data_IF_736145107700
#
_entry.id   IF_736145107700
#
_cell.length_a   1.000
_cell.length_b   1.000
_cell.length_c   1.000
_cell.angle_alpha   90.00
_cell.angle_beta   90.00
_cell.angle_gamma   90.00
#
_symmetry.space_group_name_H-M   'P 1'
#
loop_
_entity.id
_entity.type
_entity.pdbx_description
1 polymer ?
#
# COMPACT_ATOMS: atom_id res chain seq x y z
N UNK A 1 24.06 -18.58 -0.19
CA UNK A 1 23.86 -17.29 1.08
C UNK A 1 24.25 -17.88 1.83
N UNK A 2 25.20 -17.18 2.83
CA UNK A 2 25.22 -17.68 4.08
C UNK A 2 23.95 -17.67 5.35
N UNK A 3 23.10 -18.61 5.21
CA UNK A 3 21.70 -19.16 6.18
C UNK A 3 21.83 -18.77 7.65
N UNK A 4 23.45 -19.03 8.11
CA UNK A 4 23.63 -18.57 9.29
C UNK A 4 23.36 -17.63 9.99
N UNK A 5 23.91 -16.17 9.16
CA UNK A 5 24.07 -14.89 8.88
C UNK A 5 22.91 -14.36 9.07
N UNK A 6 22.03 -14.82 8.26
CA UNK A 6 20.02 -14.56 8.52
C UNK A 6 19.81 -15.31 9.68
N UNK A 7 20.29 -16.65 10.28
CA UNK A 7 19.20 -16.95 11.50
C UNK A 7 19.86 -15.98 13.06
N UNK A 8 21.07 -16.06 12.70
CA UNK A 8 21.55 -14.83 13.75
C UNK A 8 21.41 -13.57 13.68
N UNK A 9 21.27 -12.80 12.83
CA UNK A 9 20.39 -11.77 12.89
C UNK A 9 19.49 -11.42 12.86
N UNK A 10 18.54 -12.63 12.43
CA UNK A 10 16.94 -13.09 12.81
C UNK A 10 16.90 -13.24 14.50
N UNK A 11 17.71 -14.19 15.03
CA UNK A 11 17.79 -14.34 16.71
C UNK A 11 17.83 -13.46 17.17
N UNK A 12 19.48 -12.79 17.33
CA UNK A 12 19.77 -11.68 17.93
C UNK A 12 18.32 -9.83 18.10
N UNK A 13 17.71 -10.05 17.19
CA UNK A 13 16.95 -9.13 17.46
C UNK A 13 15.14 -9.34 17.89
N UNK A 14 14.96 -11.10 18.24
CA UNK A 14 14.03 -11.37 18.78
C UNK A 14 14.13 -11.64 20.18
N UNK A 15 13.77 -11.43 20.88
CA UNK A 15 12.88 -11.84 22.11
C UNK A 15 11.75 -11.75 21.43
N UNK A 16 10.93 -11.96 20.41
CA UNK A 16 9.60 -12.24 20.23
C UNK A 16 8.99 -12.57 18.16
N UNK A 17 10.31 -13.20 17.66
CA UNK A 17 9.84 -13.57 16.04
C UNK A 17 9.42 -14.87 16.44
N UNK A 18 8.37 -15.35 15.97
CA UNK A 18 8.30 -17.23 16.37
C UNK A 18 8.92 -17.66 15.03
N UNK A 19 9.07 -18.99 15.20
CA UNK A 19 10.11 -20.24 14.38
C UNK A 19 9.45 -19.80 12.77
N UNK A 20 8.30 -19.84 13.00
CA UNK A 20 7.19 -19.24 11.44
C UNK A 20 7.87 -18.47 10.79
N UNK A 21 8.04 -17.35 11.10
CA UNK A 21 8.41 -16.05 10.85
C UNK A 21 9.82 -16.26 10.20
N UNK A 22 10.54 -16.79 11.18
CA UNK A 22 12.30 -16.96 10.77
C UNK A 22 12.07 -18.03 9.29
N UNK A 23 11.52 -19.06 9.86
CA UNK A 23 11.54 -20.21 8.12
C UNK A 23 10.68 -19.40 6.79
N UNK A 24 9.83 -18.29 7.17
CA UNK A 24 9.34 -17.99 6.27
C UNK A 24 10.16 -16.62 5.10
N UNK A 25 11.08 -16.21 6.01
CA UNK A 25 12.14 -15.50 5.47
C UNK A 25 12.80 -16.33 4.78
N UNK A 26 13.56 -17.01 5.94
CA UNK A 26 14.72 -17.67 4.58
C UNK A 26 14.13 -18.89 3.55
N UNK A 27 12.86 -19.20 2.94
CA UNK A 27 11.79 -19.59 2.34
C UNK A 27 12.37 -18.73 0.86
N UNK A 28 12.05 -17.51 1.28
CA UNK A 28 12.19 -15.94 0.79
C UNK A 28 13.62 -15.55 0.11
N UNK A 29 14.40 -15.47 0.79
CA UNK A 29 15.73 -15.24 0.62
C UNK A 29 16.22 -16.33 -0.50
N UNK A 30 15.96 -17.95 0.01
CA UNK A 30 16.18 -18.52 -1.67
C UNK A 30 15.74 -18.70 -2.77
N UNK A 31 14.67 -18.09 -2.47
CA UNK A 31 13.87 -17.95 -3.76
C UNK A 31 14.09 -16.60 -4.76
N UNK A 32 14.36 -15.87 -4.10
CA UNK A 32 15.33 -14.82 -4.33
C UNK A 32 16.48 -15.37 -5.19
N UNK A 33 17.18 -15.73 -4.73
CA UNK A 33 18.46 -16.62 -5.19
C UNK A 33 18.48 -17.56 -6.52
N UNK A 34 17.20 -18.52 -6.26
CA UNK A 34 16.67 -18.94 -7.57
C UNK A 34 16.45 -17.84 -8.59
N UNK A 35 15.86 -16.76 -8.37
CA UNK A 35 15.31 -15.81 -9.21
C UNK A 35 16.20 -15.22 -10.11
N UNK A 36 17.15 -14.44 -9.22
CA UNK A 36 18.40 -14.21 -9.35
C UNK A 36 19.66 -14.64 -9.95
N UNK A 37 19.50 -16.09 -10.15
CA UNK A 37 20.54 -17.02 -10.42
C UNK A 37 22.00 -16.88 -9.71
N UNK A 38 21.71 -16.35 -8.92
CA UNK A 38 23.51 -15.53 -8.12
C UNK A 38 23.25 -15.72 -6.21
N UNK A 39 23.81 -16.04 -5.79
CA UNK A 39 23.99 -15.94 -4.50
C UNK A 39 24.30 -14.81 -3.85
N UNK A 40 23.32 -14.68 -2.77
CA UNK A 40 23.15 -12.92 -1.88
C UNK A 40 23.67 -12.51 -1.57
N UNK A 41 25.29 -13.06 -0.95
CA UNK A 41 26.49 -13.07 -0.28
C UNK A 41 26.82 -11.81 -1.67
N UNK A 42 26.49 -12.59 -2.58
CA UNK A 42 27.47 -12.12 -4.10
C UNK A 42 26.97 -10.80 -4.28
N UNK A 43 25.68 -10.36 -4.49
CA UNK A 43 24.58 -9.52 -4.68
C UNK A 43 24.80 -8.68 -3.49
N UNK A 44 24.53 -8.65 -1.93
CA UNK A 44 24.80 -7.90 -0.90
C UNK A 44 26.16 -7.54 -0.75
N UNK A 45 27.24 -7.80 -1.22
CA UNK A 45 28.76 -7.35 -0.94
C UNK A 45 28.78 -5.83 -1.65
N UNK A 46 27.75 -5.62 -2.91
CA UNK A 46 28.12 -4.40 -3.60
C UNK A 46 25.99 -3.63 -3.21
N UNK A 47 26.41 -2.39 -3.22
CA UNK A 47 25.19 -1.45 -2.96
C UNK A 47 24.34 -1.44 -4.45
N UNK A 48 25.12 -1.29 -5.00
CA UNK A 48 25.10 -1.28 -7.00
C UNK A 48 24.12 -2.26 -7.35
N UNK A 49 24.71 -3.87 -7.05
CA UNK A 49 24.03 -4.79 -7.20
C UNK A 49 22.81 -5.11 -6.44
N UNK A 50 22.60 -4.84 -5.52
CA UNK A 50 21.27 -4.61 -4.26
C UNK A 50 20.69 -3.82 -5.21
N UNK A 51 21.02 -2.87 -5.52
CA UNK A 51 19.65 -2.09 -6.10
C UNK A 51 19.30 -2.89 -7.58
N UNK A 52 20.43 -3.03 -8.26
CA UNK A 52 19.75 -3.69 -9.71
C UNK A 52 18.46 -5.00 -9.31
N UNK A 53 19.29 -6.03 -8.34
CA UNK A 53 18.46 -6.66 -7.94
C UNK A 53 17.15 -7.00 -7.52
N UNK A 54 16.82 -5.59 -6.87
CA UNK A 54 15.69 -5.11 -6.15
C UNK A 54 14.86 -4.37 -7.14
N UNK A 55 15.00 -3.72 -8.22
CA UNK A 55 14.54 -3.53 -9.27
C UNK A 55 14.11 -4.80 -10.12
N UNK A 56 15.10 -5.82 -10.49
CA UNK A 56 14.38 -7.22 -10.92
C UNK A 56 13.62 -7.89 -10.18
N UNK A 57 13.39 -8.71 -8.95
CA UNK A 57 12.55 -8.36 -8.42
C UNK A 57 11.24 -7.60 -8.44
N UNK A 58 11.24 -6.08 -8.01
CA UNK A 58 9.77 -5.64 -8.34
C UNK A 58 9.32 -5.79 -9.79
N UNK A 59 9.75 -6.29 -10.60
CA UNK A 59 9.19 -6.43 -11.95
C UNK A 59 8.99 -8.03 -12.00
N UNK A 60 9.35 -8.73 -11.07
CA UNK A 60 8.97 -10.77 -10.97
C UNK A 60 7.86 -10.57 -10.96
N UNK A 61 7.03 -11.64 -11.63
CA UNK A 61 5.95 -11.94 -11.35
C UNK A 61 5.46 -12.68 -10.39
N UNK A 62 6.38 -13.61 -9.98
CA UNK A 62 6.00 -13.97 -8.42
C UNK A 62 6.75 -13.18 -7.12
N UNK A 63 6.94 -11.96 -7.39
CA UNK A 63 6.89 -10.88 -6.28
C UNK A 63 5.28 -10.98 -6.08
N UNK A 64 4.94 -10.82 -4.94
CA UNK A 64 3.73 -10.58 -3.55
C UNK A 64 4.08 -9.73 -2.85
N UNK A 65 3.73 -8.48 -2.78
CA UNK A 65 3.31 -7.48 -1.92
C UNK A 65 4.89 -7.16 -1.83
N UNK A 66 5.62 -6.96 -2.02
CA UNK A 66 7.12 -6.65 -1.81
C UNK A 66 7.98 -7.99 -0.58
N UNK A 67 7.36 -9.01 -1.09
CA UNK A 67 7.59 -9.93 -0.29
C UNK A 67 8.92 -10.65 -0.11
N UNK A 68 9.73 -10.81 -1.59
CA UNK A 68 10.89 -11.15 -1.94
C UNK A 68 11.93 -10.01 -1.64
N UNK A 69 11.73 -8.72 -2.25
CA UNK A 69 12.23 -7.34 -1.84
C UNK A 69 12.47 -7.23 -0.43
N UNK A 70 11.50 -7.16 -0.07
CA UNK A 70 11.55 -7.27 2.04
C UNK A 70 12.81 -8.74 2.43
N UNK A 71 12.76 -9.92 1.70
CA UNK A 71 13.65 -10.49 2.06
C UNK A 71 15.21 -10.14 1.88
N UNK A 72 15.13 -10.01 0.49
CA UNK A 72 16.91 -9.24 -0.03
C UNK A 72 17.12 -8.08 0.83
N UNK A 73 16.28 -7.10 1.66
CA UNK A 73 16.27 -6.30 2.21
C UNK A 73 17.08 -6.58 4.02
N UNK A 74 16.82 -7.67 4.30
CA UNK A 74 16.38 -8.16 5.49
C UNK A 74 17.93 -9.17 5.74
N UNK A 75 18.55 -9.27 4.31
CA UNK A 75 19.71 -10.68 3.86
C UNK A 75 20.63 -9.35 4.24
N UNK A 76 20.70 -8.11 2.94
CA UNK A 76 21.58 -6.86 3.10
C UNK A 76 21.87 -6.41 4.54
N UNK A 77 20.55 -6.03 5.51
CA UNK A 77 21.13 -5.57 6.74
C UNK A 77 21.55 -6.57 7.57
N UNK A 78 21.52 -8.33 7.64
CA UNK A 78 21.85 -8.76 8.53
C UNK A 78 23.43 -9.03 7.82
N UNK A 79 24.36 -8.86 6.82
CA UNK A 79 25.37 -8.82 6.49
C UNK A 79 26.24 -7.54 6.14
N UNK A 80 25.84 -6.56 6.30
CA UNK A 80 25.97 -4.50 6.31
C UNK A 80 25.80 -4.17 7.35
N UNK A 81 24.85 -4.68 8.21
CA UNK A 81 24.59 -3.87 9.63
C UNK A 81 23.85 -2.54 9.64
N UNK A 82 23.45 -2.55 8.19
CA UNK A 82 22.84 -1.39 8.08
C UNK A 82 21.79 -1.55 6.87
N UNK A 83 20.90 -0.58 7.10
CA UNK A 83 19.26 -0.50 6.42
C UNK A 83 20.28 -0.41 4.86
N UNK A 84 19.39 -0.92 3.60
CA UNK A 84 19.80 -0.28 2.02
C UNK A 84 18.78 1.05 2.16
N UNK A 85 19.35 1.67 1.41
CA UNK A 85 18.16 3.04 1.09
C UNK A 85 17.17 2.84 0.37
N UNK A 86 16.01 3.51 0.24
CA UNK A 86 15.21 3.15 -0.26
C UNK A 86 15.39 3.86 -1.83
N UNK A 87 14.59 2.97 -2.74
CA UNK A 87 15.20 2.74 -4.39
C UNK A 87 14.91 3.73 -4.76
N UNK A 88 14.35 5.07 -4.48
CA UNK A 88 13.73 6.70 -4.71
C UNK A 88 15.10 7.68 -4.36
N UNK A 89 15.84 7.03 -2.95
CA UNK A 89 17.06 8.06 -2.67
C UNK A 89 18.78 7.11 -2.88
N UNK A 90 18.75 6.08 -3.83
CA UNK A 90 19.74 5.44 -3.87
C UNK A 90 19.79 5.91 -5.32
N UNK A 91 21.63 6.47 -5.63
CA UNK A 91 21.59 6.67 -7.13
C UNK A 91 23.09 5.50 -7.45
N UNK A 92 23.01 4.74 -8.16
CA UNK A 92 24.01 3.68 -8.52
C UNK A 92 24.54 4.50 -9.50
N UNK A 93 26.50 3.48 -9.29
CA UNK A 93 27.39 4.71 -9.74
C UNK A 93 27.82 3.14 -10.85
N UNK A 94 27.53 1.72 -10.91
CA UNK A 94 27.67 1.06 -11.96
C UNK A 94 26.38 0.36 -12.35
N UNK A 95 26.04 -0.25 -13.53
CA UNK A 95 25.35 -0.40 -14.26
C UNK A 95 25.36 -2.37 -14.13
N UNK A 96 23.73 -2.65 -13.43
CA UNK A 96 24.04 -4.37 -13.39
C UNK A 96 22.76 -4.55 -13.81
N UNK A 97 22.34 -5.49 -14.31
CA UNK A 97 20.93 -6.08 -14.89
C UNK A 97 21.26 -7.77 -14.95
N UNK A 98 19.92 -7.90 -14.31
CA UNK A 98 19.52 -9.65 -14.14
C UNK A 98 18.42 -9.98 -15.35
N UNK A 99 18.74 -11.07 -15.76
CA UNK A 99 17.52 -11.68 -16.72
C UNK A 99 16.98 -12.37 -15.79
N UNK A 100 15.31 -11.52 -15.82
CA UNK A 100 13.96 -12.17 -14.68
C UNK A 100 13.39 -13.66 -15.61
N UNK A 101 13.61 -14.35 -16.05
CA UNK A 101 12.36 -15.17 -17.21
C UNK A 101 11.27 -15.07 -17.21
N UNK A 102 10.65 -14.54 -17.80
CA UNK A 102 9.23 -14.16 -18.69
C UNK A 102 8.66 -15.57 -18.99
N UNK A 103 8.52 -16.58 -18.69
CA UNK A 103 7.47 -17.57 -18.70
C UNK A 103 5.98 -17.14 -19.64
N UNK A 104 6.86 -17.56 -21.00
CA UNK A 104 6.15 -17.88 -21.67
C UNK A 104 5.25 -19.36 -22.03
N UNK A 105 4.08 -19.35 -21.68
CA UNK A 105 3.26 -20.69 -21.47
C UNK A 105 2.39 -20.44 -22.76
N UNK A 106 3.18 -20.77 -24.21
CA UNK A 106 2.39 -20.92 -24.61
C UNK A 106 1.64 -22.79 -25.24
N UNK A 107 0.57 -23.04 -24.34
CA UNK A 107 0.01 -24.46 -24.50
C UNK A 107 -1.18 -24.38 -25.42
N UNK A 108 -0.81 -25.05 -26.68
CA UNK A 108 -1.59 -25.48 -27.97
C UNK A 108 -2.65 -26.76 -27.46
N UNK A 109 -4.03 -26.34 -27.05
CA UNK A 109 -4.83 -27.69 -26.97
C UNK A 109 -5.69 -27.09 -27.88
N UNK A 110 -6.13 -28.41 -29.19
CA UNK A 110 -6.63 -28.08 -30.44
C UNK A 110 -7.71 -29.10 -30.06
N UNK A 111 -9.05 -29.29 -29.31
CA UNK A 111 -9.98 -30.36 -29.68
C UNK A 111 -11.28 -29.60 -30.44
N UNK A 112 -11.85 -30.44 -31.32
CA UNK A 112 -12.93 -30.02 -32.22
C UNK A 112 -13.89 -30.89 -31.56
N UNK A 113 -15.20 -30.29 -30.78
CA UNK A 113 -16.25 -30.88 -31.36
C UNK A 113 -17.32 -29.60 -30.83
N UNK A 114 -18.75 -29.35 -31.07
CA UNK A 114 -19.20 -29.68 -32.03
C UNK A 114 -20.32 -28.72 -32.53
N UNK A 115 -20.79 -28.74 -34.05
CA UNK A 115 -22.38 -28.73 -33.97
C UNK A 115 -23.32 -27.14 -33.65
N UNK A 116 -23.74 -26.55 -34.79
CA UNK A 116 -25.59 -26.28 -34.86
C UNK A 116 -25.56 -25.14 -34.42
N UNK A 117 -25.51 -24.00 -35.31
CA UNK A 117 -26.69 -22.59 -34.83
C UNK A 117 -27.54 -22.37 -33.31
N UNK A 118 -27.33 -21.25 -33.23
CA UNK A 118 -28.37 -20.06 -32.69
C UNK A 118 -27.36 -18.49 -32.68
N UNK A 119 -28.07 -17.57 -33.21
CA UNK A 119 -27.67 -16.24 -33.27
C UNK A 119 -27.58 -15.30 -31.61
N UNK A 120 -26.95 -14.94 -31.25
CA UNK A 120 -27.08 -14.03 -30.36
C UNK A 120 -25.64 -12.95 -30.75
N UNK A 121 -25.77 -11.92 -31.19
CA UNK A 121 -24.57 -11.24 -31.20
C UNK A 121 -23.93 -10.46 -30.07
N UNK A 122 -22.73 -10.90 -29.78
CA UNK A 122 -21.88 -10.41 -28.53
C UNK A 122 -20.99 -9.69 -29.53
N UNK A 123 -21.45 -8.38 -29.12
CA UNK A 123 -20.31 -7.25 -29.42
C UNK A 123 -19.20 -7.60 -29.03
N UNK A 124 -18.13 -8.03 -29.57
CA UNK A 124 -16.64 -8.18 -29.53
C UNK A 124 -15.93 -6.52 -29.41
N UNK A 125 -16.07 -5.48 -28.61
CA UNK A 125 -15.37 -4.54 -28.07
C UNK A 125 -14.12 -5.32 -28.15
N UNK A 126 -12.96 -4.86 -28.74
CA UNK A 126 -11.42 -5.49 -28.86
C UNK A 126 -10.89 -5.06 -27.19
N UNK A 127 -10.59 -5.80 -26.61
CA UNK A 127 -10.22 -5.80 -25.35
C UNK A 127 -8.80 -5.19 -25.36
N UNK A 128 -8.49 -3.66 -24.57
CA UNK A 128 -7.83 -2.74 -24.32
C UNK A 128 -6.68 -3.52 -24.26
N UNK A 129 -5.22 -3.14 -25.04
CA UNK A 129 -3.89 -4.14 -24.36
C UNK A 129 -4.24 -3.62 -22.89
N UNK A 130 -3.49 -4.39 -21.70
CA UNK A 130 -2.85 -3.95 -20.50
C UNK A 130 -2.26 -3.05 -20.65
N UNK A 131 -1.09 -2.46 -21.40
CA UNK A 131 -0.52 -1.55 -20.95
C UNK A 131 -0.15 -0.26 -21.84
N UNK A 132 -1.51 -0.05 -22.46
CA UNK A 132 -2.43 1.26 -22.17
C UNK A 132 -2.98 1.89 -21.33
N UNK A 133 -3.94 0.33 -20.92
CA UNK A 133 -4.73 0.84 -19.31
C UNK A 133 -3.46 1.41 -18.27
N UNK A 134 -2.45 0.81 -18.14
CA UNK A 134 -1.28 1.01 -17.22
C UNK A 134 -0.48 2.33 -17.44
N UNK A 135 -0.25 2.74 -18.70
CA UNK A 135 -0.15 4.50 -18.99
C UNK A 135 -1.52 5.64 -18.41
N UNK A 136 -1.97 4.74 -19.12
CA UNK A 136 -3.63 6.17 -18.34
C UNK A 136 -3.61 5.87 -17.44
N UNK A 137 -3.11 4.81 -16.38
CA UNK A 137 -3.62 4.67 -15.04
C UNK A 137 -2.37 5.65 -14.21
N UNK A 138 -1.52 5.21 -14.76
CA UNK A 138 0.06 6.33 -14.19
C UNK A 138 -0.13 8.09 -14.59
N UNK A 139 -0.87 8.46 -16.02
CA UNK A 139 -0.90 9.24 -16.71
C UNK A 139 -1.95 10.38 -15.48
N UNK A 140 -2.86 9.90 -15.14
CA UNK A 140 -4.46 10.09 -14.15
C UNK A 140 -3.74 10.33 -12.92
N UNK A 141 -3.18 9.15 -12.24
CA UNK A 141 -2.44 9.54 -10.65
C UNK A 141 -1.85 10.81 -10.67
N UNK A 142 -0.46 10.84 -11.81
CA UNK A 142 -0.07 11.87 -11.57
C UNK A 142 -1.01 12.72 -11.88
N UNK A 143 -1.66 13.24 -12.90
CA UNK A 143 -2.32 14.37 -12.56
C UNK A 143 -2.54 14.93 -11.39
N UNK A 144 -3.30 13.35 -11.01
CA UNK A 144 -4.77 14.05 -9.39
C UNK A 144 -3.00 13.94 -8.27
N UNK A 145 -2.04 13.69 -8.73
CA UNK A 145 -0.78 13.85 -7.26
C UNK A 145 -0.66 15.46 -7.65
N UNK A 146 -0.68 15.85 -8.90
CA UNK A 146 -0.07 17.32 -9.24
C UNK A 146 -1.08 18.16 -8.72
N UNK A 147 -2.35 17.96 -9.03
CA UNK A 147 -3.80 19.11 -8.09
C UNK A 147 -3.55 18.69 -6.66
N UNK A 148 -3.01 17.80 -6.13
CA UNK A 148 -3.49 17.18 -4.47
C UNK A 148 -2.41 18.12 -3.85
N UNK A 149 -0.71 17.93 -4.43
CA UNK A 149 0.21 18.61 -3.83
C UNK A 149 0.99 17.23 -2.81
N UNK A 150 2.16 16.92 -2.91
CA UNK A 150 3.54 16.29 -3.08
C UNK A 150 3.29 14.93 -2.48
N UNK A 151 2.20 13.62 -1.83
CA UNK A 151 2.35 12.39 -1.67
C UNK A 151 2.13 11.20 -2.83
N UNK A 152 2.70 9.98 -2.54
CA UNK A 152 2.01 8.97 -3.03
C UNK A 152 0.80 8.65 -2.49
N UNK A 153 0.29 8.98 -1.74
CA UNK A 153 -0.97 8.36 -1.34
C UNK A 153 -2.03 9.26 -1.33
N UNK A 154 -2.39 9.37 -2.73
CA UNK A 154 -3.65 9.87 -3.19
C UNK A 154 -5.08 9.79 -2.82
N UNK A 155 -4.96 9.00 -1.85
CA UNK A 155 -6.57 8.56 -1.32
C UNK A 155 -6.74 8.91 -0.07
N UNK A 156 -5.85 9.44 0.77
CA UNK A 156 -5.67 10.01 1.46
C UNK A 156 -5.48 11.68 1.68
N UNK A 157 -4.63 12.04 0.64
CA UNK A 157 -4.88 13.83 0.22
C UNK A 157 -6.19 14.28 -0.48
N UNK A 158 -6.90 13.35 -0.87
CA UNK A 158 -8.00 13.50 -1.50
C UNK A 158 -8.82 13.48 -0.56
N UNK A 159 -9.10 12.79 0.33
CA UNK A 159 -10.36 12.79 1.31
C UNK A 159 -10.03 13.94 2.13
N UNK A 160 -8.48 14.12 2.97
CA UNK A 160 -8.29 15.52 3.60
C UNK A 160 -8.74 16.86 2.53
N UNK A 161 -8.61 16.72 1.15
CA UNK A 161 -9.25 17.90 0.86
C UNK A 161 -10.64 18.02 0.70
N UNK A 162 -11.65 16.40 0.60
CA UNK A 162 -13.04 16.71 0.66
C UNK A 162 -13.52 17.04 1.85
N UNK A 163 -12.45 16.64 3.11
CA UNK A 163 -13.49 17.38 4.43
C UNK A 163 -13.25 18.69 4.67
N UNK A 164 -11.53 19.22 3.98
CA UNK A 164 -11.36 20.79 3.81
C UNK A 164 -12.70 21.24 3.22
N UNK A 165 -12.64 20.86 1.59
CA UNK A 165 -13.66 21.89 1.43
C UNK A 165 -15.07 21.78 1.65
N UNK A 166 -15.36 20.53 2.39
CA UNK A 166 -16.58 20.31 3.47
C UNK A 166 -16.64 21.65 4.00
N UNK A 167 -15.80 21.58 5.10
CA UNK A 167 -15.91 22.50 6.43
C UNK A 167 -15.68 23.93 5.53
N UNK A 168 -15.33 24.23 4.35
CA UNK A 168 -15.04 25.86 3.83
C UNK A 168 -13.09 26.33 4.29
N UNK A 169 -12.66 25.02 4.47
CA UNK A 169 -11.05 25.38 5.13
C UNK A 169 -10.30 24.72 4.04
N UNK A 170 -8.73 25.08 4.10
CA UNK A 170 -8.02 24.59 3.48
C UNK A 170 -7.26 23.50 4.20
N UNK A 171 -6.59 22.59 3.56
CA UNK A 171 -5.66 21.53 4.18
C UNK A 171 -4.65 22.09 5.24
N UNK A 172 -4.04 21.73 6.24
CA UNK A 172 -3.26 22.13 7.52
C UNK A 172 -1.64 21.69 6.39
N UNK A 173 -0.77 22.74 6.39
CA UNK A 173 0.40 22.51 5.82
C UNK A 173 1.62 21.53 6.82
N UNK A 174 1.20 20.46 6.88
CA UNK A 174 2.05 19.60 7.13
C UNK A 174 2.70 19.36 8.17
N UNK A 175 2.58 20.59 9.06
CA UNK A 175 3.37 20.44 10.46
C UNK A 175 2.89 20.56 11.69
N UNK A 176 1.47 20.07 11.73
CA UNK A 176 0.57 19.62 12.77
C UNK A 176 0.78 18.37 12.76
N UNK A 177 1.43 17.81 14.11
CA UNK A 177 1.58 16.63 14.32
C UNK A 177 0.75 15.22 14.17
N UNK A 178 -0.81 15.68 14.19
CA UNK A 178 -1.64 14.89 14.10
C UNK A 178 -3.09 15.06 13.91
N UNK A 179 -3.23 16.34 13.48
CA UNK A 179 -4.56 16.99 12.37
C UNK A 179 -4.39 17.36 11.10
N UNK A 180 -5.02 17.48 10.38
CA UNK A 180 -5.22 17.60 8.87
C UNK A 180 -5.93 18.48 8.52
N UNK A 181 -7.34 19.11 9.43
CA UNK A 181 -7.49 20.58 9.20
C UNK A 181 -8.11 21.14 10.65
N UNK A 182 -8.15 22.20 10.45
CA UNK A 182 -8.85 23.29 11.84
C UNK A 182 -9.54 23.75 11.12
N UNK A 183 -10.25 23.61 11.81
CA UNK A 183 -11.80 24.49 11.61
C UNK A 183 -11.64 26.10 12.01
N UNK A 184 -12.30 27.01 12.14
CA UNK A 184 -12.38 28.23 12.44
C UNK A 184 -12.60 28.71 13.95
N UNK A 185 -12.89 27.38 15.22
CA UNK A 185 -12.89 27.33 15.98
C UNK A 185 -12.11 26.77 16.54
N UNK A 186 -10.72 26.07 15.99
CA UNK A 186 -9.64 26.19 16.92
C UNK A 186 -9.92 24.28 16.71
N UNK A 187 -11.42 23.54 16.81
CA UNK A 187 -10.79 22.35 16.40
C UNK A 187 -10.45 21.43 15.06
N UNK A 188 -9.20 20.39 15.62
CA UNK A 188 -8.68 19.75 14.96
C UNK A 188 -9.43 18.45 14.28
N UNK A 189 -9.12 18.53 13.43
CA UNK A 189 -9.60 16.92 12.75
C UNK A 189 -8.86 16.69 11.97
N UNK A 190 -8.41 15.07 12.50
CA UNK A 190 -7.82 13.90 11.69
C UNK A 190 -8.51 12.90 10.84
N UNK A 191 -8.35 13.16 9.13
CA UNK A 191 -8.68 12.36 8.33
C UNK A 191 -7.73 10.87 8.52
N UNK A 192 -8.83 10.11 7.94
CA UNK A 192 -8.69 8.76 7.67
C UNK A 192 -8.99 8.14 6.33
N UNK A 193 -8.31 7.47 5.48
CA UNK A 193 -9.47 7.06 4.39
C UNK A 193 -8.43 5.98 3.90
N UNK A 194 -9.61 4.83 3.60
CA UNK A 194 -9.34 3.83 2.69
C UNK A 194 -10.05 3.45 1.25
N UNK A 195 -9.75 2.82 0.27
CA UNK A 195 -10.07 1.86 -0.51
C UNK A 195 -10.99 0.92 0.09
N UNK A 196 -12.15 0.83 -0.28
CA UNK A 196 -12.44 -1.33 0.12
C UNK A 196 -12.09 -1.71 -0.40
N UNK A 197 -11.91 -3.04 0.09
CA UNK A 197 -11.36 -4.18 -0.98
C UNK A 197 -12.37 -5.69 -0.60
N UNK A 198 -12.37 -6.26 -0.92
CA UNK A 198 -13.31 -7.57 -1.20
C UNK A 198 -13.03 -8.46 0.82
N UNK A 199 -12.36 -7.65 1.16
CA UNK A 199 -12.32 -7.99 2.80
C UNK A 199 -13.44 -6.98 3.68
N UNK A 200 -14.42 -8.11 4.52
CA UNK A 200 -15.15 -7.17 5.44
C UNK A 200 -14.84 -6.15 6.33
N UNK A 201 -13.50 -5.92 6.23
CA UNK A 201 -13.56 -5.03 7.41
C UNK A 201 -11.91 -4.35 7.13
N UNK A 202 -11.68 -3.24 6.96
CA UNK A 202 -9.59 -2.44 6.30
C UNK A 202 -9.05 -1.52 7.55
N UNK A 203 -8.40 -2.05 8.43
CA UNK A 203 -7.42 -1.04 9.18
C UNK A 203 -7.10 0.14 8.62
N UNK A 204 -7.31 1.37 9.40
CA UNK A 204 -7.42 2.72 9.45
C UNK A 204 -5.48 3.00 9.53
N UNK A 205 -4.69 3.97 8.96
CA UNK A 205 -3.74 3.96 9.05
C UNK A 205 -3.46 4.38 10.71
N UNK A 206 -2.45 3.86 10.95
CA UNK A 206 -1.66 3.75 12.59
C UNK A 206 -1.64 5.53 12.74
N UNK A 207 -2.62 5.92 14.31
CA UNK A 207 -2.49 7.04 14.83
C UNK A 207 -1.20 6.93 15.73
N UNK A 208 -0.27 8.33 15.61
CA UNK A 208 0.33 8.67 16.25
C UNK A 208 0.78 9.31 17.60
N UNK A 209 -0.39 9.86 17.70
CA UNK A 209 -1.41 11.03 18.57
C UNK A 209 -2.66 10.74 18.67
N UNK A 210 -3.05 11.25 19.78
CA UNK A 210 -4.26 11.58 19.83
C UNK A 210 -4.86 13.54 20.46
N UNK A 211 -4.23 14.10 19.76
CA UNK A 211 -4.29 15.45 19.88
C UNK A 211 -5.10 15.97 18.74
N UNK A 212 -6.06 15.72 18.62
CA UNK A 212 -7.06 16.07 17.57
C UNK A 212 -8.19 16.00 18.13
N UNK A 213 -9.61 17.01 18.27
CA UNK A 213 -10.82 16.65 18.38
C UNK A 213 -11.66 15.92 17.78
N UNK A 214 -11.76 15.77 16.88
CA UNK A 214 -12.59 15.02 15.24
C UNK A 214 -11.65 13.88 14.48
N UNK A 215 -12.37 12.68 14.41
CA UNK A 215 -11.62 11.64 13.40
C UNK A 215 -12.81 11.93 12.67
N UNK A 216 -12.20 12.11 11.54
CA UNK A 216 -13.16 11.51 9.71
C UNK A 216 -12.78 10.69 9.36
N UNK A 217 -13.55 9.86 8.93
CA UNK A 217 -13.78 8.55 7.91
C UNK A 217 -13.69 8.89 6.54
N UNK A 218 -13.19 8.43 6.11
CA UNK A 218 -13.41 8.34 4.22
C UNK A 218 -13.09 6.63 3.92
N UNK A 219 -14.26 6.03 3.37
CA UNK A 219 -14.53 4.91 2.45
C UNK A 219 -14.87 5.19 1.65
N UNK A 220 -13.98 4.48 0.35
CA UNK A 220 -14.33 5.01 -0.99
C UNK A 220 -14.32 3.26 -1.73
N UNK A 221 -15.34 3.07 -2.48
CA UNK A 221 -15.64 2.08 -3.32
C UNK A 221 -14.50 2.39 -4.43
N UNK A 222 -14.17 0.59 -4.69
CA UNK A 222 -13.04 0.46 -5.91
C UNK A 222 -13.29 1.59 -7.33
N UNK A 223 -14.41 1.81 -7.58
CA UNK A 223 -15.21 2.78 -8.80
C UNK A 223 -14.62 4.51 -8.54
N UNK A 224 -14.19 4.31 -6.77
CA UNK A 224 -13.58 6.08 -6.80
C UNK A 224 -15.13 6.47 -6.19
N UNK A 225 -15.96 6.59 -6.09
CA UNK A 225 -17.18 6.22 -5.41
C UNK A 225 -17.09 6.74 -3.83
N UNK A 226 -17.74 7.60 -3.02
CA UNK A 226 -17.86 7.10 -1.36
C UNK A 226 -18.55 6.11 -1.00
N UNK A 227 -18.67 5.37 -0.29
CA UNK A 227 -19.13 3.98 0.59
C UNK A 227 -19.57 4.61 1.81
N UNK A 228 -18.69 5.55 2.42
CA UNK A 228 -19.31 5.88 3.82
C UNK A 228 -18.34 7.48 4.04
N UNK A 229 -18.62 8.01 4.11
CA UNK A 229 -18.09 9.70 5.32
C UNK A 229 -18.22 9.73 6.71
N UNK A 230 -17.97 9.61 7.52
CA UNK A 230 -18.42 10.62 9.11
C UNK A 230 -17.33 11.08 9.61
N UNK A 231 -17.89 11.67 10.89
CA UNK A 231 -16.91 12.57 11.81
C UNK A 231 -17.23 11.92 13.08
N UNK A 232 -16.42 11.54 13.91
CA UNK A 232 -16.72 10.91 15.17
C UNK A 232 -15.61 11.85 15.98
N UNK A 233 -16.49 11.81 17.46
CA UNK A 233 -15.75 12.67 18.40
C UNK A 233 -14.02 11.99 19.25
N UNK A 234 -12.82 12.15 18.99
CA UNK A 234 -12.04 11.68 18.97
C UNK A 234 -11.88 11.02 20.75
N UNK A 235 -12.58 11.08 21.99
CA UNK A 235 -12.95 10.83 23.07
C UNK A 235 -13.61 9.19 22.73
N UNK A 236 -14.58 9.33 21.95
CA UNK A 236 -15.16 8.16 21.18
C UNK A 236 -14.45 7.07 20.68
N UNK A 237 -14.30 7.81 19.37
CA UNK A 237 -13.32 6.97 18.49
C UNK A 237 -11.69 6.25 19.10
N UNK A 238 -11.26 6.63 20.22
CA UNK A 238 -10.35 5.75 20.96
C UNK A 238 -10.54 4.65 21.47
N UNK A 239 -12.22 4.68 21.93
CA UNK A 239 -12.34 3.26 22.67
C UNK A 239 -12.63 2.31 21.27
N UNK A 240 -12.77 2.44 20.54
CA UNK A 240 -11.68 1.26 18.88
C UNK A 240 -10.77 1.48 18.78
N UNK A 241 -9.68 1.92 19.28
CA UNK A 241 -8.42 1.59 19.12
C UNK A 241 -7.65 0.54 19.79
N UNK A 242 -6.61 -0.18 18.91
CA UNK A 242 -6.12 -1.31 19.70
C UNK A 242 -4.49 -1.05 19.76
N UNK A 243 -3.84 -0.81 20.56
CA UNK A 243 -2.39 -0.40 20.33
C UNK A 243 -1.86 -1.73 19.66
N UNK A 244 -0.63 -1.10 18.92
CA UNK A 244 -0.11 -2.08 17.56
C UNK A 244 1.57 -2.07 18.45
N UNK A 245 2.00 -2.57 19.41
CA UNK A 245 3.20 -2.58 19.37
C UNK A 245 4.46 -2.52 18.53
N UNK A 246 4.47 -3.10 17.37
CA UNK A 246 5.12 -3.01 16.10
C UNK A 246 5.41 -1.48 15.32
N UNK A 247 4.57 -1.18 15.29
CA UNK A 247 4.28 -0.05 14.69
C UNK A 247 4.31 1.53 15.71
N UNK A 248 4.48 1.51 17.15
CA UNK A 248 4.47 2.02 18.33
C UNK A 248 3.22 3.48 17.75
N UNK A 249 1.94 2.76 17.56
CA UNK A 249 0.83 3.20 18.03
C UNK A 249 -0.41 2.69 17.87
N UNK A 250 -1.19 3.30 17.76
CA UNK A 250 -2.88 2.87 17.66
C UNK A 250 -3.84 2.38 16.40
N UNK A 251 -4.34 1.31 16.10
CA UNK A 251 -5.30 1.36 15.16
C UNK A 251 -6.36 0.68 15.48
N UNK A 252 -7.70 1.31 14.46
CA UNK A 252 -8.91 1.29 14.59
C UNK A 252 -9.41 0.42 13.10
N UNK A 253 -10.06 -0.57 13.53
CA UNK A 253 -10.62 -1.27 12.28
C UNK A 253 -11.72 -0.78 11.97
N UNK A 254 -11.89 -0.83 10.34
CA UNK A 254 -13.62 -0.51 10.23
C UNK A 254 -14.49 -1.62 10.46
N UNK A 255 -14.58 -2.15 11.47
CA UNK A 255 -15.77 -3.09 12.10
C UNK A 255 -17.75 -2.30 11.64
N UNK A 256 -18.17 -3.52 11.81
CA UNK A 256 -19.34 -2.81 12.01
C UNK A 256 -19.83 -1.96 12.83
N UNK A 257 -19.02 -2.65 14.14
CA UNK A 257 -18.95 -1.78 15.34
C UNK A 257 -18.84 -0.42 15.38
N UNK A 258 -18.13 -0.50 15.06
CA UNK A 258 -17.19 0.66 14.82
C UNK A 258 -18.03 1.82 14.17
N UNK A 259 -18.11 1.20 12.62
CA UNK A 259 -19.15 2.39 11.58
C UNK A 259 -20.61 2.35 11.94
N UNK A 260 -21.24 1.45 12.86
CA UNK A 260 -22.86 1.81 13.42
C UNK A 260 -22.94 2.53 14.59
N UNK A 261 -21.36 2.85 15.23
CA UNK A 261 -21.24 4.22 16.45
C UNK A 261 -22.70 5.18 16.09
N UNK A 262 -23.55 5.45 16.96
CA UNK A 262 -24.44 6.37 16.93
C UNK A 262 -23.90 7.63 17.06
N UNK A 263 -22.69 8.04 17.97
CA UNK A 263 -21.61 9.11 17.84
C UNK A 263 -20.78 10.17 16.33
N UNK A 264 -21.14 8.79 15.07
CA UNK A 264 -20.98 9.44 13.99
C UNK A 264 -21.93 10.47 13.74
N UNK A 265 -21.72 11.75 12.95
CA UNK A 265 -21.95 12.33 12.46
C UNK A 265 -22.19 11.93 10.63
N UNK A 266 -22.95 11.20 10.22
CA UNK A 266 -22.87 10.77 8.83
C UNK A 266 -23.20 11.76 8.00
N UNK A 267 -22.05 11.62 7.05
CA UNK A 267 -21.60 12.99 6.27
C UNK A 267 -21.64 12.58 4.46
N UNK A 268 -21.99 11.22 4.35
CA UNK A 268 -21.84 10.39 3.11
C UNK A 268 -22.32 11.28 1.98
N UNK A 269 -23.37 11.56 1.98
CA UNK A 269 -23.87 12.37 1.08
C UNK A 269 -23.47 13.60 0.97
N UNK A 270 -22.82 14.48 1.87
CA UNK A 270 -22.16 15.55 1.71
C UNK A 270 -20.97 15.67 1.25
N UNK A 271 -20.49 14.42 1.28
CA UNK A 271 -18.70 14.11 1.26
C UNK A 271 -18.78 13.99 -0.11
N UNK A 272 -19.61 13.39 -0.67
CA UNK A 272 -19.80 12.69 -2.17
C UNK A 272 -20.03 14.45 -2.88
N UNK A 273 -21.10 14.84 -2.67
CA UNK A 273 -21.51 16.19 -3.17
C UNK A 273 -20.06 17.18 -3.24
N UNK A 274 -19.40 16.98 -2.27
CA UNK A 274 -18.09 18.31 -2.45
C UNK A 274 -17.46 17.04 -3.32
N UNK A 275 -17.11 15.81 -3.27
CA UNK A 275 -15.99 15.20 -4.41
C UNK A 275 -16.55 15.87 -5.88
N UNK A 276 -17.76 15.68 -5.95
CA UNK A 276 -18.32 16.17 -7.51
C UNK A 276 -18.03 17.31 -8.07
N UNK A 277 -17.55 18.27 -6.85
CA UNK A 277 -17.54 19.71 -7.23
C UNK A 277 -16.44 20.41 -6.94
N UNK A 278 -15.06 19.61 -6.56
CA UNK A 278 -13.71 18.96 -6.42
C UNK A 278 -13.07 19.30 -8.51
#
# INVERSE_FOLDING_TARGET
MNEWKLRDALLEKSDSLSDKAIRTRLSRARRVERILREDLDVVVADNDHVYAALLALRSCPQEHNGGLQNALRWYYRAVNGRDFPKLSEYCPKEQFSYEVAANTGAGLHMQSHSEGAAALASTNEPSEPIGSLWREFCSVKNRISSALGRSNNVVGELAERIVAEYHGRAPLAVSHPSADVELEDGTLIQVKARMLTDVRTTPLSTFRSWNFDVLSVVLFEPDGGIAFGGEIPCSVARRYAREVSHVNGWQISTTHDFLSDSSFTDLTEAYRRTLENL
#
